data_IF_839270105325
#
_entry.id   IF_839270105325
#
_cell.length_a   1.000
_cell.length_b   1.000
_cell.length_c   1.000
_cell.angle_alpha   90.00
_cell.angle_beta   90.00
_cell.angle_gamma   90.00
#
_symmetry.space_group_name_H-M   'P 1'
#
loop_
_entity.id
_entity.type
_entity.pdbx_description
1 polymer ?
#
# COMPACT_ATOMS: atom_id res chain seq x y z
N UNK A 1 -3.70 -8.82 23.67
CA UNK A 1 -3.11 -7.39 23.30
C UNK A 1 -3.99 -6.80 22.20
N UNK A 2 -3.86 -5.44 22.16
CA UNK A 2 -4.91 -4.67 20.86
C UNK A 2 -3.52 -3.90 19.96
N UNK A 3 -3.95 -4.14 19.07
CA UNK A 3 -3.25 -3.37 17.89
C UNK A 3 -2.20 -2.15 18.45
N UNK A 4 -2.71 -1.44 19.72
CA UNK A 4 -2.12 -0.05 19.76
C UNK A 4 -0.61 -0.81 20.95
N UNK A 5 -1.39 -1.78 21.46
CA UNK A 5 0.00 -2.67 22.14
C UNK A 5 0.78 -3.01 21.87
N UNK A 6 0.63 -3.66 20.53
CA UNK A 6 1.53 -4.30 19.90
C UNK A 6 2.73 -3.05 19.02
N UNK A 7 2.30 -2.08 18.57
CA UNK A 7 2.61 -1.40 18.13
C UNK A 7 3.67 -0.10 18.73
N UNK A 8 3.24 -0.06 20.09
CA UNK A 8 4.03 0.25 21.33
C UNK A 8 4.96 -0.66 21.60
N UNK A 9 4.99 -1.82 21.77
CA UNK A 9 6.10 -2.89 22.23
C UNK A 9 6.95 -2.71 20.80
N UNK A 10 6.51 -2.69 19.97
CA UNK A 10 7.16 -2.39 18.53
C UNK A 10 8.48 -1.38 18.61
N UNK A 11 7.62 -0.01 19.06
CA UNK A 11 8.20 1.00 19.05
C UNK A 11 9.10 0.86 20.43
N UNK A 12 8.99 0.44 21.58
CA UNK A 12 9.60 0.28 22.79
C UNK A 12 11.31 -0.77 22.50
N UNK A 13 10.92 -1.34 21.00
CA UNK A 13 12.43 -1.93 20.57
C UNK A 13 13.28 -1.30 20.07
N UNK A 14 12.77 -0.51 19.41
CA UNK A 14 12.98 0.69 17.96
C UNK A 14 13.50 1.62 18.93
N UNK A 15 12.63 2.29 18.96
CA UNK A 15 13.38 3.76 19.83
C UNK A 15 14.30 3.80 20.84
N UNK A 16 14.75 5.18 20.76
CA UNK A 16 15.98 5.14 22.43
C UNK A 16 15.18 5.85 23.57
N UNK A 17 16.03 5.63 24.51
CA UNK A 17 15.88 5.89 26.32
C UNK A 17 14.02 7.52 25.67
N UNK A 18 15.51 8.26 25.46
CA UNK A 18 14.73 9.93 25.39
C UNK A 18 13.38 9.75 24.22
N UNK A 19 13.41 9.39 22.90
CA UNK A 19 12.33 9.08 22.34
C UNK A 19 11.29 8.26 23.14
N UNK A 20 11.54 7.13 23.80
CA UNK A 20 10.47 6.33 24.67
C UNK A 20 9.72 7.20 25.65
N UNK A 21 10.73 8.11 26.68
CA UNK A 21 10.52 9.03 27.86
C UNK A 21 9.32 9.61 27.00
N UNK A 22 9.29 10.70 25.65
CA UNK A 22 8.59 11.41 25.37
C UNK A 22 7.75 10.85 25.14
N UNK A 23 7.37 9.49 24.29
CA UNK A 23 6.02 8.87 24.01
C UNK A 23 5.47 8.79 24.83
N UNK A 24 6.14 7.76 26.01
CA UNK A 24 5.05 7.81 27.20
C UNK A 24 4.95 8.77 28.31
N UNK A 25 5.42 10.09 28.13
CA UNK A 25 4.93 11.43 28.78
C UNK A 25 3.60 11.58 27.73
N UNK A 26 3.59 11.56 26.45
CA UNK A 26 2.13 12.04 25.76
C UNK A 26 0.95 11.17 25.63
N UNK A 27 1.45 9.66 25.75
CA UNK A 27 0.53 8.85 25.40
C UNK A 27 -0.87 9.01 26.47
N UNK A 28 -0.87 9.95 27.50
CA UNK A 28 -1.99 10.09 28.07
C UNK A 28 -2.52 11.17 28.50
N UNK A 29 -2.20 12.24 27.06
CA UNK A 29 -2.46 13.47 26.91
C UNK A 29 -3.72 13.39 26.34
N UNK A 30 -4.59 14.59 26.39
CA UNK A 30 -6.22 14.59 25.82
C UNK A 30 -6.23 14.24 24.10
N UNK A 31 -7.30 14.43 23.53
CA UNK A 31 -7.49 14.50 22.28
C UNK A 31 -6.49 15.74 21.46
N UNK A 32 -6.56 16.71 21.69
CA UNK A 32 -5.87 17.80 21.39
C UNK A 32 -4.23 17.90 21.82
N UNK A 33 -3.52 17.33 22.97
CA UNK A 33 -2.38 17.29 23.16
C UNK A 33 -1.84 15.80 22.44
N UNK A 34 -2.51 14.76 22.13
CA UNK A 34 -2.51 13.69 21.09
C UNK A 34 -2.13 13.79 19.48
N UNK A 35 -3.08 15.13 19.02
CA UNK A 35 -3.09 15.52 17.82
C UNK A 35 -2.13 16.46 17.83
N UNK A 36 -1.66 17.18 18.94
CA UNK A 36 -0.05 18.03 18.70
C UNK A 36 1.00 17.37 18.82
N UNK A 37 0.75 16.25 19.65
CA UNK A 37 2.20 14.65 20.29
C UNK A 37 2.02 14.46 18.79
N UNK A 38 1.27 14.22 17.55
CA UNK A 38 1.30 13.30 16.24
C UNK A 38 2.24 14.53 15.47
N UNK A 39 1.92 15.96 15.39
CA UNK A 39 2.68 16.99 14.82
C UNK A 39 4.31 16.80 14.75
N UNK A 40 4.59 16.77 16.34
CA UNK A 40 5.81 17.16 16.86
C UNK A 40 6.39 15.92 16.67
N UNK A 41 6.27 15.30 16.18
CA UNK A 41 6.85 13.64 16.20
C UNK A 41 8.14 13.96 15.74
N UNK A 42 8.29 14.08 14.40
CA UNK A 42 9.89 14.62 13.73
C UNK A 42 10.61 15.38 14.30
N UNK A 43 10.52 16.32 15.63
CA UNK A 43 11.30 16.73 16.10
C UNK A 43 11.76 15.75 17.38
N UNK A 44 11.20 15.17 17.96
CA UNK A 44 11.46 14.39 18.70
C UNK A 44 11.84 13.03 18.31
N UNK A 45 11.15 11.91 17.27
CA UNK A 45 11.70 10.67 17.35
C UNK A 45 12.44 10.64 15.99
N UNK A 46 13.29 9.71 15.48
CA UNK A 46 14.35 9.82 14.58
C UNK A 46 13.56 9.02 13.42
N UNK A 47 13.55 9.30 11.91
CA UNK A 47 13.58 8.64 10.63
C UNK A 47 13.98 7.15 10.47
N UNK A 48 14.32 6.66 11.88
CA UNK A 48 14.84 4.92 11.60
C UNK A 48 14.33 4.01 10.35
N UNK A 49 14.69 3.67 9.91
CA UNK A 49 13.82 2.80 8.72
C UNK A 49 13.55 1.68 9.64
N UNK A 50 12.81 0.89 9.13
CA UNK A 50 12.18 -0.44 9.61
C UNK A 50 12.73 -1.20 8.50
N UNK A 51 13.36 -2.49 8.93
CA UNK A 51 13.90 -3.18 8.12
C UNK A 51 13.46 -4.78 8.46
N UNK A 52 12.15 -5.01 9.02
CA UNK A 52 11.44 -5.93 9.04
C UNK A 52 9.99 -5.68 9.29
N UNK A 53 9.47 -6.45 8.78
CA UNK A 53 8.13 -7.25 8.70
C UNK A 53 7.67 -7.16 10.81
N UNK A 54 7.10 -6.00 11.03
CA UNK A 54 6.32 -5.99 12.68
C UNK A 54 5.18 -6.77 12.57
N UNK A 55 4.66 -7.65 12.08
CA UNK A 55 3.43 -8.71 12.40
C UNK A 55 2.51 -7.84 13.02
N UNK A 56 2.12 -6.76 13.05
CA UNK A 56 0.57 -5.83 13.52
C UNK A 56 0.18 -6.44 13.17
N UNK A 57 -0.23 -6.90 12.28
CA UNK A 57 -2.28 -6.92 11.65
C UNK A 57 -1.34 -7.97 10.06
N UNK A 58 -2.49 -8.55 9.46
CA UNK A 58 -2.17 -9.66 8.58
C UNK A 58 -2.36 -8.47 7.12
N UNK A 59 -1.13 -8.57 6.03
CA UNK A 59 -0.79 -7.73 5.18
C UNK A 59 -0.83 -6.33 5.46
N UNK A 60 -0.06 -5.53 6.70
CA UNK A 60 0.25 -4.60 7.43
C UNK A 60 1.30 -4.50 7.10
N UNK A 61 2.21 -4.54 6.21
CA UNK A 61 3.65 -4.66 6.37
C UNK A 61 4.61 -2.74 6.57
N UNK A 62 5.21 -3.14 7.65
CA UNK A 62 6.22 -2.06 7.65
C UNK A 62 7.97 -1.95 7.65
N UNK A 63 7.98 -2.83 6.65
CA UNK A 63 9.43 -3.18 6.26
C UNK A 63 9.98 -2.00 5.67
N UNK A 64 9.28 -1.11 5.10
CA UNK A 64 9.64 0.39 4.19
C UNK A 64 8.99 1.51 5.23
N UNK A 65 8.44 1.17 6.04
CA UNK A 65 8.31 2.72 6.78
C UNK A 65 9.55 2.99 7.59
N UNK A 66 9.39 3.88 8.49
CA UNK A 66 10.30 4.75 9.81
C UNK A 66 9.77 4.41 11.20
N UNK A 67 10.55 4.71 11.86
CA UNK A 67 10.41 4.69 13.22
C UNK A 67 8.93 5.76 13.44
N UNK A 68 9.39 7.12 13.40
CA UNK A 68 8.41 8.35 13.28
C UNK A 68 7.28 8.51 12.93
N UNK A 69 7.24 7.43 11.58
CA UNK A 69 5.61 6.85 10.90
C UNK A 69 5.58 6.26 12.24
N UNK A 70 5.55 4.93 12.39
CA UNK A 70 4.94 4.16 13.60
C UNK A 70 4.79 4.85 14.73
N UNK A 71 5.21 5.83 15.36
CA UNK A 71 4.95 6.56 16.72
C UNK A 71 3.99 7.74 16.27
N UNK A 72 3.87 8.08 14.91
CA UNK A 72 2.21 9.22 14.25
C UNK A 72 1.38 7.90 14.56
N UNK A 73 1.24 6.47 14.06
CA UNK A 73 0.02 6.11 13.99
C UNK A 73 -0.11 5.65 15.25
N UNK A 74 0.46 5.62 16.01
CA UNK A 74 0.46 4.81 17.36
C UNK A 74 -0.48 5.80 18.10
N UNK A 75 -0.05 7.14 18.45
CA UNK A 75 -0.73 8.68 18.69
C UNK A 75 -2.18 8.84 17.86
N UNK A 76 -2.43 8.58 16.57
CA UNK A 76 -3.42 8.67 16.25
C UNK A 76 -4.58 7.34 16.68
N UNK A 77 -3.68 6.17 16.90
CA UNK A 77 -4.81 5.33 17.46
C UNK A 77 -5.57 5.24 19.10
N UNK A 78 -4.87 5.97 19.59
CA UNK A 78 -4.67 6.80 21.16
C UNK A 78 -5.76 7.82 21.08
N UNK A 79 -5.64 8.75 19.74
CA UNK A 79 -6.63 9.74 19.63
C UNK A 79 -8.05 9.29 18.98
N UNK A 80 -8.03 8.12 18.54
CA UNK A 80 -8.95 7.72 17.98
C UNK A 80 -10.28 7.19 18.93
N UNK A 81 -9.47 6.64 20.30
CA UNK A 81 -10.04 6.21 21.33
C UNK A 81 -10.79 7.44 21.68
N UNK A 82 -10.46 8.69 22.19
CA UNK A 82 -10.81 10.04 22.62
C UNK A 82 -12.44 10.29 22.04
N UNK A 83 -13.05 11.01 23.10
CA UNK A 83 -14.51 11.32 22.51
C UNK A 83 -14.96 12.10 21.64
N UNK A 84 -13.63 13.00 20.92
CA UNK A 84 -13.36 13.95 20.17
C UNK A 84 -12.25 13.68 19.13
N UNK A 85 -11.88 12.38 19.01
CA UNK A 85 -10.74 11.65 18.57
C UNK A 85 -10.95 11.90 16.89
N UNK A 86 -12.50 11.35 16.31
CA UNK A 86 -13.01 11.43 14.81
C UNK A 86 -12.74 12.98 14.07
N UNK A 87 -13.39 14.07 15.12
CA UNK A 87 -13.02 15.25 14.51
C UNK A 87 -11.26 15.92 14.44
N UNK A 88 -10.43 15.50 15.74
CA UNK A 88 -9.73 15.85 15.69
C UNK A 88 -8.68 15.10 14.41
N UNK A 89 -9.07 13.75 14.11
CA UNK A 89 -8.35 12.90 12.81
C UNK A 89 -8.68 13.64 11.40
N UNK A 90 -10.27 14.18 11.44
CA UNK A 90 -10.61 14.72 10.29
C UNK A 90 -9.98 16.29 10.47
N UNK A 91 -9.36 16.64 11.05
CA UNK A 91 -8.64 17.93 10.98
C UNK A 91 -7.34 17.89 10.57
N UNK A 92 -6.92 16.42 11.22
CA UNK A 92 -5.16 16.49 10.54
C UNK A 92 -5.51 16.23 9.28
N UNK A 93 -6.20 15.41 8.83
CA UNK A 93 -6.20 14.95 7.70
C UNK A 93 -6.09 16.56 6.60
N UNK A 94 -7.37 17.36 7.23
CA UNK A 94 -7.28 18.98 6.48
C UNK A 94 -6.40 19.48 6.48
N UNK A 95 -5.17 19.70 7.42
CA UNK A 95 -4.23 20.54 7.33
C UNK A 95 -2.83 19.57 7.31
N UNK A 96 -2.93 18.52 7.28
CA UNK A 96 -1.40 17.39 6.99
C UNK A 96 -0.16 18.20 6.17
N UNK A 97 0.23 18.14 6.27
CA UNK A 97 1.85 17.84 5.47
C UNK A 97 1.84 16.52 4.69
N UNK A 98 3.08 16.58 3.96
CA UNK A 98 2.85 15.24 3.09
C UNK A 98 3.18 14.20 3.75
N UNK A 99 4.10 14.07 5.14
CA UNK A 99 4.70 12.93 5.76
C UNK A 99 3.91 12.90 7.23
N UNK A 100 2.69 14.20 7.27
CA UNK A 100 1.58 13.30 7.95
C UNK A 100 0.46 12.82 7.34
N UNK A 101 0.57 13.08 6.38
CA UNK A 101 -0.55 12.35 4.94
C UNK A 101 -0.41 11.14 5.17
N UNK A 102 1.19 10.81 4.88
CA UNK A 102 1.72 9.32 5.07
C UNK A 102 1.24 8.08 5.97
N UNK A 103 1.62 8.93 7.19
CA UNK A 103 1.45 8.08 8.75
C UNK A 103 -0.14 8.00 8.88
N UNK A 104 -1.01 9.09 8.39
CA UNK A 104 -2.87 8.89 8.58
C UNK A 104 -3.46 7.67 7.70
N UNK A 105 -2.62 7.61 6.29
CA UNK A 105 -2.96 6.39 5.42
C UNK A 105 -2.25 4.99 5.88
N UNK A 106 -1.45 5.38 6.51
CA UNK A 106 -0.85 3.68 7.15
C UNK A 106 -1.83 3.48 8.05
N UNK A 107 -2.30 4.48 8.96
CA UNK A 107 -2.76 3.76 9.91
C UNK A 107 -4.52 3.42 9.65
N UNK A 108 -5.09 3.45 8.53
CA UNK A 108 -6.45 3.27 8.48
C UNK A 108 -6.96 2.14 8.58
N UNK A 109 -5.85 1.26 8.35
CA UNK A 109 -6.36 -0.81 8.78
C UNK A 109 -6.81 -0.55 10.23
N UNK A 110 -5.78 0.19 11.28
CA UNK A 110 -5.92 0.21 12.57
C UNK A 110 -6.67 0.77 13.42
N UNK A 111 -7.67 2.09 13.08
CA UNK A 111 -7.98 2.88 13.26
C UNK A 111 -9.51 2.29 13.60
N UNK A 112 -10.28 2.86 14.56
CA UNK A 112 -11.56 2.54 14.76
C UNK A 112 -12.79 2.94 13.58
N UNK A 113 -13.71 1.78 13.58
CA UNK A 113 -14.50 2.09 12.30
C UNK A 113 -13.78 2.29 10.69
N UNK A 114 -13.09 1.80 10.74
CA UNK A 114 -11.98 2.06 9.12
C UNK A 114 -13.20 2.30 8.52
N UNK A 115 -13.99 1.83 7.96
CA UNK A 115 -15.01 2.14 7.11
C UNK A 115 -15.51 3.94 6.87
N UNK A 116 -15.59 4.33 7.61
CA UNK A 116 -15.77 6.01 7.88
C UNK A 116 -14.45 6.72 7.00
N UNK A 117 -13.48 6.19 6.75
CA UNK A 117 -12.47 6.94 6.18
C UNK A 117 -11.86 6.71 4.59
N UNK A 118 -13.16 5.86 4.11
CA UNK A 118 -13.47 5.40 2.63
C UNK A 118 -13.16 6.84 1.77
N UNK A 119 -13.80 7.57 2.30
CA UNK A 119 -13.50 9.18 1.54
C UNK A 119 -11.96 9.43 1.16
N UNK A 120 -11.26 9.71 2.38
CA UNK A 120 -10.02 9.87 2.43
C UNK A 120 -8.93 8.79 1.84
N UNK A 121 -9.13 7.80 1.87
CA UNK A 121 -8.31 6.28 1.29
C UNK A 121 -8.63 6.48 -0.21
N UNK A 122 -10.08 6.97 -0.77
CA UNK A 122 -10.22 7.27 -2.44
C UNK A 122 -9.90 8.49 -3.05
N UNK A 123 -9.21 9.19 -1.95
CA UNK A 123 -8.78 10.65 -2.47
C UNK A 123 -7.49 10.57 -2.36
N UNK A 124 -6.80 9.94 -1.87
CA UNK A 124 -5.50 9.17 -1.52
C UNK A 124 -4.85 8.06 -3.20
N UNK A 125 -5.71 7.98 -3.65
CA UNK A 125 -5.67 7.30 -4.99
C UNK A 125 -5.33 8.00 -5.79
N UNK A 126 -6.32 9.44 -5.51
CA UNK A 126 -6.44 10.35 -6.53
C UNK A 126 -5.04 11.60 -6.76
N UNK A 127 -4.25 11.02 -5.80
CA UNK A 127 -3.00 12.02 -5.16
C UNK A 127 -2.23 11.88 -6.06
N UNK A 128 -1.13 12.75 -6.36
CA UNK A 128 -0.08 13.12 -7.34
C UNK A 128 0.91 12.91 -6.27
N UNK A 129 0.79 12.83 -5.40
CA UNK A 129 2.00 12.33 -4.11
C UNK A 129 2.50 11.57 -3.68
N UNK A 130 3.32 11.05 -4.30
CA UNK A 130 4.13 9.68 -4.59
C UNK A 130 4.32 8.47 -3.44
N UNK A 131 4.10 9.37 -2.41
CA UNK A 131 4.11 8.51 -0.88
C UNK A 131 3.36 8.82 -0.23
N UNK A 132 2.59 9.47 -0.63
CA UNK A 132 1.08 9.60 -0.02
C UNK A 132 0.20 8.57 -1.17
N UNK A 133 0.07 8.17 -2.19
CA UNK A 133 -0.29 7.51 -2.85
C UNK A 133 0.07 5.87 -2.38
N UNK A 134 1.89 5.58 -2.18
CA UNK A 134 2.39 4.66 -1.77
C UNK A 134 1.40 4.13 -0.47
N UNK A 135 1.83 5.20 0.50
CA UNK A 135 1.41 4.72 1.77
C UNK A 135 -0.55 4.06 1.91
N UNK A 136 -1.32 4.32 0.45
CA UNK A 136 -2.42 2.89 1.14
C UNK A 136 -2.54 1.87 0.05
N UNK A 137 -1.40 1.93 -1.25
CA UNK A 137 -1.11 1.03 -2.41
C UNK A 137 -0.10 -0.19 -1.57
N UNK A 138 0.51 0.44 -0.46
CA UNK A 138 1.72 -0.86 -0.57
C UNK A 138 1.30 -1.24 1.06
N UNK A 139 1.76 -2.56 1.34
CA UNK A 139 1.47 -2.98 2.30
C UNK A 139 0.52 -2.75 3.44
N UNK A 140 -0.58 -2.65 2.66
CA UNK A 140 -1.80 -2.04 3.81
C UNK A 140 -2.81 -2.42 2.94
N UNK A 141 -3.44 -3.38 3.80
CA UNK A 141 -4.60 -3.99 3.87
C UNK A 141 -6.19 -3.61 3.44
N UNK A 142 -6.05 -2.03 3.91
CA UNK A 142 -7.10 -1.40 3.82
C UNK A 142 -7.77 -0.99 2.39
N UNK A 143 -6.87 -1.24 1.04
CA UNK A 143 -7.72 -1.10 -0.06
C UNK A 143 -8.34 -2.44 -0.68
N UNK A 144 -7.63 -3.21 0.14
CA UNK A 144 -8.09 -4.86 -0.20
C UNK A 144 -9.37 -5.01 0.32
N UNK A 145 -9.72 -4.89 1.63
CA UNK A 145 -10.35 -5.04 2.49
C UNK A 145 -11.92 -4.01 2.27
N UNK A 146 -11.81 -2.56 1.81
CA UNK A 146 -12.45 -1.44 1.83
C UNK A 146 -13.45 -1.06 0.84
N UNK A 147 -12.15 -1.11 -0.34
CA UNK A 147 -12.01 -0.62 -1.89
C UNK A 147 -13.71 -1.31 -2.48
N UNK A 148 -14.74 -0.40 -3.13
CA UNK A 148 -15.27 -1.18 -4.47
C UNK A 148 -14.19 -1.79 -5.45
N UNK A 149 -15.05 -2.76 -6.23
CA UNK A 149 -14.32 -3.05 -7.39
C UNK A 149 -13.51 -2.01 -7.88
N UNK A 150 -14.63 -1.14 -8.37
CA UNK A 150 -13.94 0.17 -9.33
C UNK A 150 -12.62 1.04 -9.11
N UNK A 151 -12.86 1.46 -7.15
CA UNK A 151 -11.75 2.01 -6.79
C UNK A 151 -10.56 1.40 -6.15
N UNK A 152 -10.36 -0.49 -6.58
CA UNK A 152 -9.82 -1.41 -6.44
C UNK A 152 -9.41 -1.63 -7.86
N UNK A 153 -9.95 -1.68 -8.69
CA UNK A 153 -9.03 -1.80 -10.20
C UNK A 153 -8.74 -0.17 -10.58
N UNK A 154 -9.14 0.59 -10.06
CA UNK A 154 -8.21 2.31 -10.05
C UNK A 154 -6.45 2.36 -9.51
N UNK A 155 -6.92 2.37 -8.51
CA UNK A 155 -5.42 1.36 -7.58
C UNK A 155 -4.87 0.95 -8.64
N UNK A 156 -4.39 -0.48 -8.91
CA UNK A 156 -3.87 -1.11 -9.66
C UNK A 156 -3.35 -0.48 -10.64
N UNK A 157 -4.64 0.08 -11.52
CA UNK A 157 -4.36 0.08 -12.88
C UNK A 157 -3.05 1.56 -12.51
N UNK A 158 -3.64 2.80 -11.84
CA UNK A 158 -2.15 3.43 -11.39
C UNK A 158 -1.13 2.92 -11.11
N UNK A 159 -1.10 2.34 -10.62
CA UNK A 159 -0.14 1.42 -10.33
C UNK A 159 0.99 1.03 -11.55
N UNK A 160 0.42 0.36 -12.21
CA UNK A 160 0.78 -0.02 -13.41
C UNK A 160 0.79 0.81 -14.58
N UNK A 161 0.27 2.23 -14.47
CA UNK A 161 0.65 3.05 -15.07
C UNK A 161 1.89 4.20 -14.89
N UNK A 162 2.59 3.75 -13.62
CA UNK A 162 2.95 4.83 -13.38
C UNK A 162 4.37 3.89 -13.05
N UNK A 163 4.50 2.89 -13.63
CA UNK A 163 5.76 1.68 -13.23
C UNK A 163 5.96 1.08 -12.00
N UNK A 164 5.04 1.34 -10.97
CA UNK A 164 5.28 0.93 -9.82
C UNK A 164 4.82 -0.47 -9.17
N UNK A 165 5.46 -1.48 -8.00
CA UNK A 165 6.05 -2.22 -7.69
C UNK A 165 4.36 -3.01 -6.95
N UNK A 166 3.57 -3.41 -8.31
CA UNK A 166 2.31 -4.11 -8.05
C UNK A 166 2.86 -5.48 -6.68
N UNK A 167 3.08 -6.03 -7.04
CA UNK A 167 3.47 -7.00 -6.08
C UNK A 167 3.43 -6.96 -4.50
N UNK A 168 3.63 -5.65 -4.17
CA UNK A 168 3.29 -4.98 -2.90
C UNK A 168 2.25 -4.63 -2.80
N UNK A 169 0.79 -4.50 -4.18
CA UNK A 169 -0.34 -4.62 -3.01
C UNK A 169 -0.62 -5.99 -2.55
N UNK A 170 -1.26 -5.71 -0.98
CA UNK A 170 -2.18 -6.61 -0.91
C UNK A 170 -2.99 -7.26 -1.14
N UNK A 171 -3.42 -8.37 -1.19
CA UNK A 171 -5.02 -9.17 -1.75
C UNK A 171 -5.09 -8.93 -3.66
N UNK A 172 -3.62 -8.38 -4.16
CA UNK A 172 -3.50 -8.26 -5.34
C UNK A 172 -4.21 -9.23 -6.39
N UNK A 173 -3.66 -10.70 -6.04
CA UNK A 173 -4.14 -12.03 -6.94
C UNK A 173 -5.37 -12.33 -6.44
N UNK A 174 -6.12 -12.13 -4.97
CA UNK A 174 -7.58 -12.91 -4.77
C UNK A 174 -8.45 -11.43 -4.99
N UNK A 175 -8.45 -10.54 -5.15
CA UNK A 175 -8.90 -9.57 -5.87
C UNK A 175 -9.04 -9.35 -7.48
N UNK A 176 -8.07 -9.91 -8.21
CA UNK A 176 -8.50 -9.91 -9.57
C UNK A 176 -9.49 -10.09 -10.16
N UNK A 177 -9.91 -9.56 -11.13
CA UNK A 177 -11.18 -10.10 -11.77
C UNK A 177 -11.16 -9.11 -12.83
N UNK A 178 -12.64 -10.07 -13.81
CA UNK A 178 -12.62 -9.65 -14.92
C UNK A 178 -12.40 -8.54 -16.05
N UNK A 179 -13.35 -7.54 -15.24
CA UNK A 179 -12.99 -6.34 -15.62
C UNK A 179 -11.73 -5.09 -15.68
N UNK A 180 -10.69 -5.61 -14.28
CA UNK A 180 -9.84 -5.33 -14.42
C UNK A 180 -8.69 -6.08 -15.71
N UNK A 181 -8.80 -7.70 -15.96
CA UNK A 181 -8.44 -8.22 -16.74
C UNK A 181 -8.17 -7.68 -18.80
N UNK A 182 -9.74 -7.54 -18.32
CA UNK A 182 -10.22 -6.78 -19.49
C UNK A 182 -9.16 -5.36 -19.99
N UNK A 183 -8.99 -4.61 -18.98
CA UNK A 183 -8.74 -3.16 -19.46
C UNK A 183 -6.99 -3.63 -19.42
N UNK A 184 -6.41 -4.64 -18.72
CA UNK A 184 -5.20 -4.47 -18.98
C UNK A 184 -4.77 -4.99 -20.10
N UNK A 185 -5.61 -5.92 -20.18
CA UNK A 185 -5.75 -6.82 -22.21
C UNK A 185 -5.42 -5.20 -23.51
N UNK A 186 -6.50 -4.48 -23.15
CA UNK A 186 -6.51 -3.23 -24.34
C UNK A 186 -5.48 -2.44 -23.82
N UNK A 187 -5.20 -2.09 -22.80
CA UNK A 187 -3.67 -1.70 -22.32
C UNK A 187 -2.39 -2.21 -22.64
N UNK A 188 -2.29 -3.39 -22.97
CA UNK A 188 -0.86 -3.86 -23.51
C UNK A 188 -0.92 -3.60 -25.05
N UNK A 189 -2.02 -4.39 -25.79
CA UNK A 189 -2.40 -3.42 -27.20
C UNK A 189 -2.24 -2.42 -27.37
N UNK A 190 -2.69 -1.29 -26.46
CA UNK A 190 -2.51 0.27 -26.80
C UNK A 190 -0.63 0.29 -26.35
N UNK A 191 -0.28 -0.50 -25.64
CA UNK A 191 1.18 0.10 -25.37
C UNK A 191 1.75 -0.69 -26.71
N UNK A 192 1.83 -1.64 -27.11
CA UNK A 192 2.50 -2.16 -28.25
C UNK A 192 2.45 -1.61 -29.35
N UNK A 193 1.22 -1.44 -29.85
CA UNK A 193 0.79 -0.43 -30.63
C UNK A 193 1.70 1.00 -30.75
N UNK A 194 2.04 1.39 -29.95
CA UNK A 194 2.74 2.61 -29.80
C UNK A 194 4.22 2.38 -29.31
N UNK A 195 4.80 0.80 -30.05
CA UNK A 195 6.18 0.49 -29.87
C UNK A 195 6.57 0.39 -28.35
N UNK A 196 6.19 0.14 -27.39
CA UNK A 196 5.69 0.29 -25.64
C UNK A 196 6.19 -0.78 -25.40
N UNK A 197 6.72 -1.15 -23.89
CA UNK A 197 6.89 -2.25 -23.26
C UNK A 197 5.15 -2.38 -22.56
N UNK A 198 5.20 -4.21 -22.34
CA UNK A 198 3.99 -3.89 -21.04
C UNK A 198 4.70 -4.63 -19.87
N UNK A 199 4.80 -4.30 -18.40
CA UNK A 199 5.08 -5.01 -17.44
C UNK A 199 4.69 -6.16 -17.51
N UNK A 200 5.81 -7.23 -17.43
CA UNK A 200 5.56 -8.54 -17.21
C UNK A 200 4.57 -8.95 -16.12
N UNK A 201 4.78 -8.41 -14.67
CA UNK A 201 3.52 -8.77 -13.80
C UNK A 201 2.14 -8.62 -14.51
N UNK A 202 1.84 -7.35 -15.16
CA UNK A 202 0.30 -7.13 -15.76
C UNK A 202 -0.14 -9.06 -15.82
N UNK A 203 0.14 -9.82 -17.14
CA UNK A 203 -0.16 -11.14 -17.22
C UNK A 203 -0.82 -11.97 -16.00
N UNK A 204 -0.32 -11.65 -14.69
CA UNK A 204 -0.18 -12.59 -13.35
C UNK A 204 -2.19 -12.11 -13.35
N UNK A 205 -2.17 -10.91 -13.66
CA UNK A 205 -3.66 -10.47 -13.30
C UNK A 205 -4.72 -10.95 -14.19
N UNK A 206 -4.29 -11.34 -15.45
CA UNK A 206 -4.79 -11.80 -16.64
C UNK A 206 -5.14 -13.25 -16.73
N UNK A 207 -3.89 -13.97 -16.09
CA UNK A 207 -3.77 -15.34 -16.38
C UNK A 207 -5.49 -16.21 -16.21
N UNK A 208 -5.89 -15.96 -15.13
CA UNK A 208 -7.71 -16.38 -14.76
C UNK A 208 -8.24 -16.38 -15.33
N UNK A 209 -8.33 -15.21 -16.36
CA UNK A 209 -9.45 -14.24 -17.11
C UNK A 209 -9.92 -15.02 -18.77
N UNK A 210 -10.58 -14.77 -19.31
CA UNK A 210 -10.57 -15.11 -20.51
C UNK A 210 -10.85 -13.08 -21.46
N UNK A 211 -9.73 -13.02 -21.89
CA UNK A 211 -9.74 -11.56 -22.63
C UNK A 211 -10.08 -11.62 -23.95
N UNK A 212 -10.22 -10.87 -25.14
CA UNK A 212 -10.78 -10.61 -26.21
C UNK A 212 -9.27 -10.94 -27.16
N UNK A 213 -8.32 -11.04 -26.26
CA UNK A 213 -6.59 -10.95 -27.22
C UNK A 213 -6.02 -12.22 -26.83
N UNK A 214 -5.78 -12.56 -25.63
CA UNK A 214 -5.49 -13.14 -24.51
C UNK A 214 -4.46 -14.45 -25.34
N UNK A 215 -5.08 -15.11 -26.44
CA UNK A 215 -4.50 -16.18 -27.08
C UNK A 215 -2.77 -15.47 -27.77
N UNK A 216 -3.67 -14.53 -28.66
CA UNK A 216 -2.50 -13.83 -29.74
C UNK A 216 -1.62 -13.09 -29.06
N UNK A 217 -1.92 -12.25 -27.34
CA UNK A 217 -1.01 -11.68 -26.44
C UNK A 217 0.26 -12.56 -26.18
N UNK A 218 -0.34 -13.93 -25.44
CA UNK A 218 0.07 -14.94 -25.74
C UNK A 218 1.18 -15.66 -26.37
N UNK A 219 0.68 -15.23 -27.33
CA UNK A 219 1.63 -16.54 -28.64
C UNK A 219 2.80 -15.01 -29.42
N UNK A 220 2.24 -14.01 -28.82
CA UNK A 220 3.30 -11.91 -28.74
C UNK A 220 4.67 -12.44 -28.02
N UNK A 221 3.93 -13.01 -26.66
CA UNK A 221 4.83 -12.93 -25.73
C UNK A 221 5.74 -14.33 -25.73
N UNK A 222 5.27 -15.34 -25.89
CA UNK A 222 6.16 -16.45 -26.16
C UNK A 222 7.58 -16.58 -27.20
N UNK A 223 6.74 -15.25 -28.05
CA UNK A 223 7.83 -15.07 -29.74
C UNK A 223 8.55 -13.90 -28.98
N UNK A 224 8.22 -13.05 -28.21
CA UNK A 224 9.40 -11.99 -27.84
C UNK A 224 10.50 -11.99 -27.37
N UNK A 225 11.79 -11.19 -27.38
CA UNK A 225 13.27 -11.29 -27.20
C UNK A 225 13.28 -11.49 -25.98
N UNK A 226 12.44 -10.35 -24.93
CA UNK A 226 12.40 -10.27 -24.04
C UNK A 226 12.27 -11.57 -22.94
N UNK A 227 13.27 -11.62 -22.26
CA UNK A 227 12.97 -13.09 -21.52
C UNK A 227 11.68 -13.32 -20.86
N UNK A 228 11.05 -12.20 -19.87
CA UNK A 228 10.53 -12.14 -19.06
C UNK A 228 9.36 -11.80 -19.78
N UNK A 229 8.98 -11.35 -20.63
CA UNK A 229 8.12 -11.69 -21.48
C UNK A 229 7.86 -13.23 -21.93
N UNK A 230 8.68 -13.62 -22.46
CA UNK A 230 8.72 -15.58 -22.19
C UNK A 230 8.45 -15.87 -20.96
N UNK A 231 8.80 -15.87 -19.85
CA UNK A 231 8.77 -16.45 -18.91
C UNK A 231 6.56 -16.14 -18.46
N UNK A 232 6.18 -14.83 -18.68
CA UNK A 232 5.09 -14.62 -18.51
C UNK A 232 4.52 -15.04 -19.27
N UNK A 233 4.25 -15.54 -20.48
CA UNK A 233 3.79 -16.19 -21.28
C UNK A 233 4.05 -17.59 -20.77
N UNK A 234 4.91 -18.52 -20.32
CA UNK A 234 5.33 -19.97 -19.88
C UNK A 234 4.60 -20.20 -18.61
N UNK A 235 4.41 -19.10 -17.65
CA UNK A 235 3.82 -19.44 -15.83
C UNK A 235 2.27 -18.70 -16.47
N UNK A 236 2.12 -17.93 -17.60
CA UNK A 236 0.30 -18.27 -18.04
C UNK A 236 -0.10 -19.59 -18.54
N UNK A 237 0.49 -20.15 -19.14
CA UNK A 237 -0.20 -21.09 -20.47
C UNK A 237 -0.03 -22.40 -19.17
N UNK A 238 1.03 -22.62 -18.44
CA UNK A 238 1.18 -23.89 -17.31
C UNK A 238 0.19 -23.48 -16.22
N UNK A 239 -0.21 -22.35 -16.36
CA UNK A 239 -1.33 -22.38 -14.89
C UNK A 239 -0.15 -22.16 -13.98
N UNK A 240 0.91 -21.53 -13.80
CA UNK A 240 1.87 -21.85 -12.66
C UNK A 240 1.36 -21.40 -11.28
N UNK A 241 1.62 -21.89 -10.35
CA UNK A 241 1.71 -21.21 -8.44
C UNK A 241 1.82 -19.59 -8.26
N UNK A 242 1.39 -18.95 -8.26
CA UNK A 242 1.73 -17.56 -7.87
C UNK A 242 2.82 -17.16 -7.14
N UNK A 243 3.64 -18.12 -6.03
CA UNK A 243 5.06 -18.03 -6.33
C UNK A 243 6.09 -18.09 -7.29
N UNK A 244 5.92 -19.09 -8.47
CA UNK A 244 6.39 -18.66 -9.55
C UNK A 244 6.85 -17.22 -9.82
N UNK A 245 5.88 -16.39 -9.09
CA UNK A 245 5.61 -15.28 -10.36
C UNK A 245 6.56 -14.57 -9.82
N UNK A 246 7.09 -14.84 -8.80
CA UNK A 246 8.13 -14.39 -7.72
C UNK A 246 9.44 -13.56 -8.48
N UNK A 247 10.07 -14.89 -9.93
CA UNK A 247 11.06 -14.45 -10.65
C UNK A 247 10.81 -13.16 -11.09
N UNK A 248 9.76 -12.85 -11.50
CA UNK A 248 9.17 -11.01 -12.11
C UNK A 248 9.61 -10.04 -11.16
N UNK A 249 9.28 -10.31 -10.41
CA UNK A 249 9.14 -9.00 -9.27
C UNK A 249 10.28 -7.92 -9.10
N UNK A 250 11.72 -8.91 -9.41
CA UNK A 250 12.76 -8.31 -9.54
C UNK A 250 13.27 -7.47 -10.62
N UNK A 251 12.34 -7.30 -11.57
CA UNK A 251 12.71 -6.09 -12.42
C UNK A 251 11.86 -4.98 -12.37
N UNK A 252 10.84 -4.55 -11.38
CA UNK A 252 9.71 -3.82 -10.84
C UNK A 252 10.53 -2.73 -10.09
N UNK A 253 12.17 -3.25 -9.71
CA UNK A 253 12.64 -2.42 -8.27
C UNK A 253 14.19 -1.43 -8.67
N UNK A 254 13.92 -2.10 -10.67
CA UNK A 254 15.32 -1.92 -10.92
C UNK A 254 15.48 -0.31 -11.70
N UNK A 255 14.03 0.29 -11.46
CA UNK A 255 13.85 1.68 -12.31
C UNK A 255 13.31 2.73 -11.18
#
# INVERSE_FOLDING_TARGET
MTTAELIYQSIASLANPTELAWIEEKREADAKGLALAFVMVPRKVSKTPIQKDLGLLTGWNWQHGTVDQLVRVYFLLQLADKQEGKSQIETLFDTAEMNELVALYRALPALIKPEIWLHRATDAVRSNMGPVFDAIAFGNPYPKTYFSELAWNQLVLKCIFNDKPIHLIEGLDERANQALANTLADFAQERWSAGRRVPSQVWRLIREFDTKTKKQDLERLAASQDPNDQKAAQLVLNNSPLEAWKVLEKEETAY
#
